data_IF_452367090464
#
_entry.id   IF_452367090464
#
_cell.length_a   1.000
_cell.length_b   1.000
_cell.length_c   1.000
_cell.angle_alpha   90.00
_cell.angle_beta   90.00
_cell.angle_gamma   90.00
#
_symmetry.space_group_name_H-M   'P 1'
#
loop_
_entity.id
_entity.type
_entity.pdbx_description
1 polymer ?
#
# COMPACT_ATOMS: atom_id res chain seq x y z
N UNK A 1 -7.84 -9.34 -19.95
CA UNK A 1 -7.33 -11.13 -20.06
C UNK A 1 -5.59 -10.82 -19.72
N UNK A 2 -4.77 -9.90 -18.90
CA UNK A 2 -3.76 -10.06 -18.63
C UNK A 2 -3.71 -10.42 -17.11
N UNK A 3 -4.71 -9.78 -15.93
CA UNK A 3 -4.65 -10.66 -14.95
C UNK A 3 -5.22 -11.53 -14.20
N UNK A 4 -5.53 -12.56 -14.98
CA UNK A 4 -6.18 -13.84 -14.47
C UNK A 4 -5.05 -15.09 -14.54
N UNK A 5 -3.84 -14.59 -14.08
CA UNK A 5 -2.57 -15.51 -14.02
C UNK A 5 -2.59 -16.55 -13.14
N UNK A 6 -2.88 -17.93 -13.27
CA UNK A 6 -3.12 -18.91 -12.47
C UNK A 6 -2.30 -18.94 -10.95
N UNK A 7 -2.02 -18.41 -10.39
CA UNK A 7 -1.23 -18.41 -8.73
C UNK A 7 -0.95 -19.60 -8.38
N UNK A 8 0.10 -20.43 -9.06
CA UNK A 8 0.63 -22.04 -8.38
C UNK A 8 1.05 -21.63 -6.90
N UNK A 9 0.37 -21.48 -5.77
CA UNK A 9 0.75 -21.50 -4.57
C UNK A 9 0.41 -22.76 -3.50
N UNK A 10 0.90 -23.24 -2.69
CA UNK A 10 0.44 -24.34 -1.69
C UNK A 10 -0.59 -23.93 -0.65
N UNK A 11 -1.44 -24.56 -0.54
CA UNK A 11 -2.61 -24.09 0.05
C UNK A 11 -2.79 -23.34 1.58
N UNK A 12 -1.35 -23.68 2.61
CA UNK A 12 -1.11 -23.57 3.78
C UNK A 12 -1.08 -22.02 3.37
N UNK A 13 -0.37 -21.61 2.30
CA UNK A 13 0.27 -19.86 2.27
C UNK A 13 -1.29 -19.35 1.51
N UNK A 14 -2.31 -20.02 0.78
CA UNK A 14 -3.23 -19.28 0.93
C UNK A 14 -3.85 -18.61 2.23
N UNK A 15 -4.27 -20.08 3.00
CA UNK A 15 -5.21 -19.92 4.13
C UNK A 15 -4.47 -18.90 5.36
N UNK A 16 -3.19 -19.09 5.19
CA UNK A 16 -2.65 -18.01 6.14
C UNK A 16 -2.91 -17.01 5.66
N UNK A 17 -2.61 -16.57 4.92
CA UNK A 17 -3.26 -15.40 4.17
C UNK A 17 -4.74 -14.52 4.58
N UNK A 18 -5.70 -15.30 4.10
CA UNK A 18 -6.78 -15.45 4.31
C UNK A 18 -7.27 -15.15 5.90
N UNK A 19 -6.67 -16.31 7.00
CA UNK A 19 -7.02 -16.40 8.37
C UNK A 19 -5.86 -15.13 8.83
N UNK A 20 -4.72 -14.81 9.07
CA UNK A 20 -3.94 -13.81 9.32
C UNK A 20 -4.11 -11.97 8.68
N UNK A 21 -4.12 -12.21 7.79
CA UNK A 21 -4.82 -10.48 7.01
C UNK A 21 -6.20 -10.32 7.19
N UNK A 22 -7.34 -11.05 6.56
CA UNK A 22 -8.78 -11.25 6.29
C UNK A 22 -9.11 -11.52 7.42
N UNK A 23 -9.03 -12.42 8.23
CA UNK A 23 -9.78 -12.52 9.42
C UNK A 23 -9.47 -12.32 10.87
N UNK A 24 -7.99 -12.01 11.22
CA UNK A 24 -7.78 -11.94 12.30
C UNK A 24 -7.27 -10.41 12.32
N UNK A 25 -7.21 -9.93 10.97
CA UNK A 25 -6.55 -8.51 10.82
C UNK A 25 -5.26 -8.46 11.78
N UNK A 26 -4.22 -9.09 11.44
CA UNK A 26 -3.11 -9.08 12.82
C UNK A 26 -2.29 -8.58 12.58
N UNK A 27 -1.84 -7.48 11.43
CA UNK A 27 -0.97 -6.13 12.00
C UNK A 27 -1.51 -5.55 12.20
N UNK A 28 -2.41 -4.41 11.52
CA UNK A 28 -3.21 -3.27 12.32
C UNK A 28 -3.73 -3.66 14.10
N UNK A 29 -3.83 -4.82 14.39
CA UNK A 29 -4.29 -5.13 16.17
C UNK A 29 -2.98 -5.32 16.33
N UNK A 30 -1.72 -5.11 15.97
CA UNK A 30 0.04 -5.37 16.37
C UNK A 30 -0.09 -7.33 17.00
N UNK A 31 -0.27 -8.18 16.74
CA UNK A 31 -0.17 -9.29 16.53
C UNK A 31 0.61 -10.10 15.48
N UNK A 32 1.11 -9.65 14.44
CA UNK A 32 1.29 -10.12 13.19
C UNK A 32 2.72 -10.34 13.70
N UNK A 33 3.40 -11.36 13.67
CA UNK A 33 4.98 -12.00 13.28
C UNK A 33 5.40 -12.55 12.57
N UNK A 34 6.27 -12.27 12.13
CA UNK A 34 7.35 -12.80 11.10
C UNK A 34 8.26 -13.52 11.16
N UNK A 35 8.40 -14.63 11.19
CA UNK A 35 8.91 -16.06 12.12
C UNK A 35 9.06 -15.45 13.29
N UNK A 36 9.88 -15.35 14.25
CA UNK A 36 9.31 -15.12 15.66
C UNK A 36 10.04 -13.78 16.33
N UNK A 37 9.85 -12.37 15.00
CA UNK A 37 9.48 -10.73 14.87
C UNK A 37 8.20 -10.49 14.35
N UNK A 38 8.13 -9.79 15.72
CA UNK A 38 6.79 -8.54 16.13
C UNK A 38 7.05 -7.74 14.73
N UNK A 39 6.29 -7.89 13.96
CA UNK A 39 5.88 -6.77 13.13
C UNK A 39 5.49 -5.39 13.47
N UNK A 40 6.60 -4.56 13.54
CA UNK A 40 5.71 -2.94 14.13
C UNK A 40 6.13 -1.45 13.01
N UNK A 41 5.00 -1.36 12.29
CA UNK A 41 5.53 -0.25 11.72
C UNK A 41 5.61 0.72 11.95
N UNK A 42 5.48 1.18 13.15
CA UNK A 42 5.52 2.58 13.95
C UNK A 42 6.90 2.40 13.94
N UNK A 43 7.92 1.64 13.82
CA UNK A 43 9.57 1.34 13.88
C UNK A 43 10.10 1.86 12.88
N UNK A 44 9.08 2.24 11.45
CA UNK A 44 9.93 2.62 10.33
C UNK A 44 9.92 4.31 10.46
N UNK A 45 11.27 4.81 10.12
CA UNK A 45 11.44 6.09 10.26
C UNK A 45 11.57 6.74 8.96
N UNK A 46 12.72 6.34 8.37
CA UNK A 46 13.94 6.50 7.15
C UNK A 46 12.91 6.98 5.80
N UNK A 47 12.42 5.99 5.36
CA UNK A 47 11.49 6.20 3.79
C UNK A 47 10.28 7.35 4.01
N UNK A 48 9.99 8.00 3.03
CA UNK A 48 9.03 8.94 2.72
C UNK A 48 8.19 7.92 2.52
N UNK A 49 6.52 7.99 2.91
CA UNK A 49 5.41 7.36 2.60
C UNK A 49 3.99 7.55 1.58
N UNK A 50 4.22 7.68 0.29
CA UNK A 50 3.04 7.57 -0.50
C UNK A 50 2.25 6.32 -0.80
N UNK A 51 0.68 6.84 -0.63
CA UNK A 51 -0.87 5.60 -0.66
C UNK A 51 -1.11 6.14 -1.13
N UNK A 52 -2.02 5.53 -2.80
CA UNK A 52 -2.47 5.83 -3.52
C UNK A 52 -3.42 4.72 -3.71
N UNK A 53 -4.77 5.41 -3.78
CA UNK A 53 -6.44 4.48 -4.18
C UNK A 53 -7.06 4.79 -5.14
N UNK A 54 -7.86 4.16 -5.64
CA UNK A 54 -8.51 4.67 -7.29
C UNK A 54 -9.78 4.88 -6.41
N UNK A 55 -10.39 5.84 -6.78
CA UNK A 55 -12.09 6.43 -6.32
C UNK A 55 -13.23 5.33 -6.72
N UNK A 56 -12.97 4.43 -8.04
CA UNK A 56 -13.89 3.68 -8.47
C UNK A 56 -13.25 1.92 -8.11
N UNK A 57 -12.20 2.02 -7.02
CA UNK A 57 -11.58 0.46 -6.88
C UNK A 57 -12.88 -0.12 -5.70
N UNK A 58 -13.24 -1.56 -6.30
CA UNK A 58 -14.25 -2.40 -5.86
C UNK A 58 -13.44 -3.33 -5.08
N UNK A 59 -11.97 -3.54 -5.07
CA UNK A 59 -11.15 -4.75 -4.80
C UNK A 59 -10.76 -4.11 -3.46
N UNK A 60 -9.76 -3.21 -3.42
CA UNK A 60 -9.25 -2.40 -2.07
C UNK A 60 -10.00 -1.15 -2.11
N UNK A 61 -11.13 -1.20 -1.15
CA UNK A 61 -11.59 0.02 -1.16
C UNK A 61 -11.26 1.28 -0.28
N UNK A 62 -11.90 2.52 -0.70
CA UNK A 62 -11.12 3.73 0.35
C UNK A 62 -10.75 3.41 1.51
N UNK A 63 -9.94 4.23 1.89
CA UNK A 63 -9.13 4.42 3.20
C UNK A 63 -8.15 3.12 3.62
N UNK A 64 -8.58 2.04 3.07
CA UNK A 64 -7.79 0.47 3.47
C UNK A 64 -6.18 1.08 2.96
N UNK A 65 -5.36 1.81 2.10
CA UNK A 65 -4.13 2.02 1.13
C UNK A 65 -4.26 3.55 2.43
N UNK A 66 -4.71 4.34 2.59
CA UNK A 66 -4.39 5.50 3.96
C UNK A 66 -4.11 5.29 5.05
N UNK A 67 -5.10 4.21 5.46
CA UNK A 67 -4.53 3.49 6.81
C UNK A 67 -3.00 3.34 7.22
N UNK A 68 -2.07 3.17 6.15
CA UNK A 68 -0.74 2.53 6.37
C UNK A 68 -0.34 4.27 7.34
N UNK A 69 -0.56 5.11 7.25
CA UNK A 69 -0.30 6.25 7.45
C UNK A 69 -0.78 6.42 9.16
N UNK A 70 -1.56 5.73 9.14
CA UNK A 70 -1.71 5.83 10.94
C UNK A 70 -0.59 4.76 11.85
N UNK A 71 -0.84 3.55 10.79
CA UNK A 71 0.57 2.47 11.33
C UNK A 71 1.38 3.04 11.51
N UNK A 72 2.65 3.53 10.42
CA UNK A 72 3.95 4.16 10.02
C UNK A 72 3.71 5.77 10.68
N UNK A 73 3.30 5.65 11.95
CA UNK A 73 3.25 6.75 12.77
C UNK A 73 4.33 7.59 13.25
N UNK A 74 5.39 7.17 12.84
CA UNK A 74 7.10 7.99 13.33
C UNK A 74 7.72 8.28 12.13
N UNK A 75 7.08 8.34 10.71
CA UNK A 75 7.44 8.85 9.53
C UNK A 75 7.03 10.57 9.12
N UNK A 76 8.11 11.18 9.34
CA UNK A 76 7.19 12.98 9.43
C UNK A 76 6.33 13.11 8.37
N UNK A 77 5.31 13.87 8.96
CA UNK A 77 3.97 14.13 8.26
C UNK A 77 4.69 14.89 6.98
N UNK A 78 5.53 15.73 6.77
CA UNK A 78 6.01 16.16 5.51
C UNK A 78 6.87 15.19 4.67
N UNK A 79 6.96 13.89 4.88
CA UNK A 79 7.65 13.21 3.73
C UNK A 79 6.22 11.85 3.95
N UNK A 80 4.70 11.96 3.92
CA UNK A 80 3.85 11.47 3.57
C UNK A 80 2.65 12.36 2.88
N UNK A 81 2.22 11.48 1.67
CA UNK A 81 1.50 11.89 0.87
C UNK A 81 0.27 10.58 1.02
N UNK A 82 -0.87 10.97 0.70
CA UNK A 82 -2.50 9.92 0.29
C UNK A 82 -2.68 11.07 -1.30
N UNK A 83 -3.40 10.21 -2.25
CA UNK A 83 -4.05 10.96 -3.48
C UNK A 83 -5.13 9.32 -3.69
N UNK A 84 -5.74 9.99 -3.75
CA UNK A 84 -7.17 8.88 -4.61
C UNK A 84 -7.22 9.70 -6.08
N UNK A 85 -7.08 8.36 -6.73
CA UNK A 85 -7.15 9.12 -8.11
C UNK A 85 -8.86 8.78 -9.01
N UNK A 86 -9.06 10.29 -9.24
CA UNK A 86 -10.39 10.40 -9.43
C UNK A 86 -11.23 9.56 -10.78
N UNK A 87 -12.04 8.59 -10.71
CA UNK A 87 -12.50 8.00 -12.09
C UNK A 87 -11.60 6.99 -12.28
N UNK A 88 -10.42 6.50 -11.60
CA UNK A 88 -9.77 5.26 -11.85
C UNK A 88 -10.33 3.86 -10.76
N UNK A 89 -10.52 3.22 -11.45
CA UNK A 89 -10.72 1.21 -10.31
C UNK A 89 -9.40 1.10 -10.33
N UNK A 90 -9.30 -0.28 -9.65
CA UNK A 90 -8.47 -1.51 -9.35
C UNK A 90 -7.03 -1.00 -9.91
N UNK A 91 -7.36 -1.57 -11.27
CA UNK A 91 -6.04 -1.90 -12.42
C UNK A 91 -5.79 -0.55 -12.62
N UNK A 92 -6.79 0.47 -12.85
CA UNK A 92 -6.29 1.83 -13.39
C UNK A 92 -4.75 2.44 -12.59
N UNK A 93 -4.57 2.12 -11.65
CA UNK A 93 -3.89 2.68 -10.57
C UNK A 93 -2.43 2.36 -10.77
N UNK A 94 -2.57 1.18 -11.75
CA UNK A 94 -0.94 0.34 -12.11
C UNK A 94 -1.36 0.66 -13.26
N UNK A 95 -1.94 1.03 -14.38
CA UNK A 95 -1.85 0.93 -15.78
C UNK A 95 -2.49 1.12 -16.59
N UNK A 96 -2.52 1.38 -17.78
CA UNK A 96 -2.89 1.78 -18.91
C UNK A 96 -2.83 3.92 -18.98
N UNK A 97 -3.68 4.34 -19.53
CA UNK A 97 -3.87 5.46 -19.61
C UNK A 97 -4.15 6.51 -18.22
N UNK A 98 -4.89 5.82 -17.27
CA UNK A 98 -5.19 6.45 -16.23
C UNK A 98 -3.84 6.70 -15.43
N UNK A 99 -3.29 5.29 -15.45
CA UNK A 99 -1.74 5.80 -14.74
C UNK A 99 -0.87 5.97 -15.11
N UNK A 100 -0.50 6.40 -16.56
CA UNK A 100 0.50 7.36 -17.08
C UNK A 100 -0.07 9.13 -16.91
N UNK A 101 -1.64 8.88 -17.19
CA UNK A 101 -1.64 10.29 -16.93
C UNK A 101 -1.87 11.50 -15.69
N UNK A 102 -2.65 10.15 -14.46
CA UNK A 102 -2.96 10.85 -12.99
C UNK A 102 -2.07 10.16 -12.31
N UNK A 103 -2.10 8.98 -11.91
CA UNK A 103 -1.35 8.57 -11.09
C UNK A 103 0.69 8.63 -11.29
N UNK A 104 1.25 8.33 -12.14
CA UNK A 104 2.40 8.01 -11.92
C UNK A 104 3.05 9.76 -12.01
N UNK A 105 2.71 10.08 -12.75
CA UNK A 105 2.87 12.24 -12.27
C UNK A 105 3.23 12.23 -11.04
N UNK A 106 1.83 11.55 -10.10
CA UNK A 106 2.12 11.45 -8.61
C UNK A 106 3.14 11.17 -7.94
N UNK A 107 3.40 9.71 -8.29
CA UNK A 107 4.55 8.95 -8.04
C UNK A 107 5.86 9.67 -8.62
N UNK A 108 6.12 9.74 -9.76
CA UNK A 108 7.28 10.27 -10.22
C UNK A 108 7.42 11.66 -9.60
N UNK A 109 6.94 12.21 -9.09
CA UNK A 109 6.80 13.95 -8.52
C UNK A 109 7.57 13.94 -6.69
N UNK A 110 6.48 12.89 -6.05
CA UNK A 110 6.54 12.34 -4.85
C UNK A 110 7.95 11.57 -4.63
N UNK A 111 8.47 10.65 -5.19
CA UNK A 111 10.01 10.07 -5.43
C UNK A 111 10.96 11.22 -5.47
N UNK A 112 10.83 12.72 -6.54
CA UNK A 112 11.73 13.71 -7.04
C UNK A 112 11.98 14.43 -6.18
N UNK A 113 10.74 14.72 -5.18
CA UNK A 113 10.39 15.40 -3.64
C UNK A 113 11.31 15.19 -2.51
N UNK A 114 11.58 13.50 -2.67
CA UNK A 114 11.66 12.55 -1.34
C UNK A 114 13.32 12.26 -1.83
N UNK A 115 13.79 12.39 -2.98
CA UNK A 115 15.32 11.95 -3.34
C UNK A 115 16.34 12.88 -3.35
N UNK A 116 15.96 14.49 -2.51
CA UNK A 116 17.25 14.65 -2.05
C UNK A 116 17.67 14.74 -0.58
N UNK A 117 19.09 14.25 -0.70
CA UNK A 117 19.74 13.68 0.39
C UNK A 117 19.39 14.05 1.50
N UNK A 118 19.31 12.75 2.58
CA UNK A 118 19.62 12.70 4.08
C UNK A 118 20.49 13.54 4.39
N UNK A 119 20.88 14.07 5.46
CA UNK A 119 22.07 14.27 5.86
C UNK A 119 23.55 13.21 5.78
#
# INVERSE_FOLDING_TARGET
DEYNAVLDLPAEYYLDTVKTVFQEFALPKGRMFVRDEMVRPHAIHKPALLTIEGELDDISGNGQTEAAHALCLNIPRARRAHFVAPGVGHYGIFSGRRWREVVFPRVRDFISLNSGSGP
#
